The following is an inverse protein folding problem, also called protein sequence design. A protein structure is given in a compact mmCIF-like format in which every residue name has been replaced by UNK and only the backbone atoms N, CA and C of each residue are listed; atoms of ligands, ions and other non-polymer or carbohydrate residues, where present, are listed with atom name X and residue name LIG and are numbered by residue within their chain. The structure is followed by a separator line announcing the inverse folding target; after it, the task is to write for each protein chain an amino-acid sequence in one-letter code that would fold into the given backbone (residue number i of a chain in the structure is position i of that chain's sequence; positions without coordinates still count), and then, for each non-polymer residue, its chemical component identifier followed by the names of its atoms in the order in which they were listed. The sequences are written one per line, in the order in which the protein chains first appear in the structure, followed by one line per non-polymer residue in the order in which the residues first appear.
data_IF_486312774344
#
_entry.id   IF_486312774344
#
_cell.length_a   1.000
_cell.length_b   1.000
_cell.length_c   1.000
_cell.angle_alpha   90.00
_cell.angle_beta   90.00
_cell.angle_gamma   90.00
#
_symmetry.space_group_name_H-M   'P 1'
#
loop_
_entity.id
_entity.type
_entity.pdbx_description
1 polymer ?
#
# COMPACT_ATOMS: atom_id res chain seq x y z
N UNK A 1 32.77 1.00 -49.16
CA UNK A 1 31.87 1.09 -48.03
C UNK A 1 31.67 -0.43 -47.37
N UNK A 2 31.62 -0.01 -45.94
CA UNK A 2 31.26 -0.85 -44.85
C UNK A 2 29.45 -1.29 -44.83
N UNK A 3 29.33 -2.65 -44.41
CA UNK A 3 28.12 -2.89 -44.64
C UNK A 3 27.07 -2.61 -43.35
N UNK A 4 25.82 -2.00 -43.72
CA UNK A 4 24.69 -2.17 -42.41
C UNK A 4 24.76 -3.08 -41.70
N UNK A 5 25.45 -2.56 -40.13
CA UNK A 5 24.70 -3.27 -39.09
C UNK A 5 23.09 -3.21 -38.63
N UNK A 6 22.58 -4.08 -39.04
CA UNK A 6 21.10 -4.16 -39.03
C UNK A 6 21.00 -4.57 -36.98
N UNK A 7 20.40 -3.45 -36.54
CA UNK A 7 20.23 -3.65 -35.09
C UNK A 7 19.30 -4.43 -34.92
N UNK A 8 19.25 -5.55 -34.06
CA UNK A 8 18.25 -6.34 -34.00
C UNK A 8 17.20 -5.22 -33.12
N UNK A 9 15.88 -5.90 -33.26
CA UNK A 9 14.99 -5.53 -32.33
C UNK A 9 15.10 -5.84 -30.99
N UNK A 10 15.27 -4.80 -29.98
CA UNK A 10 15.34 -4.99 -28.20
C UNK A 10 13.50 -5.61 -27.84
N UNK A 11 13.89 -7.13 -28.29
CA UNK A 11 12.73 -7.61 -27.35
C UNK A 11 12.57 -7.64 -26.15
N UNK A 12 11.77 -6.73 -25.37
CA UNK A 12 11.63 -6.56 -24.02
C UNK A 12 11.66 -7.30 -23.20
N UNK A 13 11.81 -7.89 -22.87
CA UNK A 13 11.27 -8.66 -21.24
C UNK A 13 10.06 -8.23 -20.80
N UNK A 14 8.85 -8.80 -20.78
CA UNK A 14 7.83 -8.52 -20.03
C UNK A 14 8.05 -9.67 -18.82
N UNK A 15 8.45 -8.49 -17.18
CA UNK A 15 8.71 -9.76 -16.17
C UNK A 15 7.55 -10.15 -15.86
N UNK A 16 7.49 -11.61 -15.48
CA UNK A 16 6.82 -12.31 -14.18
C UNK A 16 6.36 -11.81 -13.33
N UNK A 17 4.95 -12.13 -12.90
CA UNK A 17 5.00 -11.93 -11.59
C UNK A 17 6.05 -11.96 -10.26
N UNK A 18 6.47 -12.94 -10.46
CA UNK A 18 7.44 -13.34 -9.23
C UNK A 18 9.18 -12.56 -9.78
N UNK A 19 9.23 -11.95 -10.88
CA UNK A 19 10.31 -11.28 -11.20
C UNK A 19 10.23 -9.59 -10.95
N UNK A 20 8.40 -9.68 -10.84
CA UNK A 20 7.93 -8.10 -10.17
C UNK A 20 7.89 -8.35 -8.99
N UNK A 21 7.74 -9.26 -8.28
CA UNK A 21 7.81 -9.67 -6.63
C UNK A 21 9.47 -9.14 -6.28
N UNK A 22 10.02 -10.09 -6.98
CA UNK A 22 11.37 -10.02 -6.54
C UNK A 22 12.28 -8.65 -6.42
N UNK A 23 11.62 -7.93 -7.39
CA UNK A 23 12.14 -6.50 -7.54
C UNK A 23 11.43 -5.60 -7.09
N UNK A 24 9.89 -5.48 -6.40
CA UNK A 24 9.97 -4.77 -4.77
C UNK A 24 10.47 -5.47 -3.66
N UNK A 25 10.57 -6.31 -4.03
CA UNK A 25 11.56 -6.93 -2.75
C UNK A 25 13.16 -6.61 -2.67
N UNK A 26 13.39 -6.26 -3.57
CA UNK A 26 14.86 -5.96 -3.89
C UNK A 26 14.67 -4.02 -3.45
N UNK A 27 13.71 -3.36 -3.77
CA UNK A 27 12.85 -1.99 -2.94
C UNK A 27 13.14 -1.87 -1.73
N UNK A 28 12.79 -3.10 -0.89
CA UNK A 28 12.83 -2.86 0.49
C UNK A 28 14.36 -3.64 0.46
N UNK A 29 15.19 -3.18 1.55
CA UNK A 29 15.95 -3.63 1.87
C UNK A 29 15.45 -4.96 2.86
N UNK A 30 16.08 -6.16 2.07
CA UNK A 30 16.21 -7.27 2.87
C UNK A 30 16.36 -7.69 4.15
N UNK A 31 17.55 -6.40 4.59
CA UNK A 31 18.08 -5.99 5.36
C UNK A 31 17.44 -4.29 5.73
N UNK A 32 16.45 -4.59 6.53
CA UNK A 32 16.04 -3.02 6.65
C UNK A 32 16.68 -2.43 8.05
N UNK A 33 16.79 -1.07 8.10
CA UNK A 33 17.47 -0.51 8.99
C UNK A 33 16.92 -1.22 10.64
N UNK A 34 17.91 -1.91 11.07
CA UNK A 34 18.05 -1.60 12.79
C UNK A 34 17.98 -0.22 13.48
N UNK A 35 16.79 0.43 13.47
CA UNK A 35 17.59 1.23 14.36
C UNK A 35 18.22 1.11 15.52
N UNK A 36 19.51 1.22 15.16
CA UNK A 36 21.00 1.13 15.73
C UNK A 36 20.79 2.54 16.64
N UNK A 37 21.46 2.17 17.97
CA UNK A 37 21.86 2.94 19.16
C UNK A 37 22.58 4.28 18.37
N UNK A 38 23.72 3.80 17.38
CA UNK A 38 24.31 5.27 16.72
C UNK A 38 22.68 6.16 16.12
N UNK A 39 22.44 5.84 15.45
CA UNK A 39 21.32 6.08 14.74
C UNK A 39 20.32 6.82 15.41
N UNK A 40 20.03 6.38 16.42
CA UNK A 40 19.00 6.76 17.39
C UNK A 40 19.88 7.91 18.32
N UNK A 41 20.64 7.92 18.70
CA UNK A 41 21.47 9.01 19.07
C UNK A 41 22.27 10.33 18.61
N UNK A 42 21.62 10.48 17.46
CA UNK A 42 22.17 11.08 15.90
C UNK A 42 21.21 11.77 15.39
N UNK A 43 19.44 11.35 15.61
CA UNK A 43 18.41 11.48 14.89
C UNK A 43 17.70 12.06 16.69
N UNK A 44 17.68 11.26 17.39
CA UNK A 44 17.43 12.24 18.84
C UNK A 44 17.89 12.32 19.76
N UNK A 45 19.01 13.27 19.58
CA UNK A 45 20.19 13.78 20.56
C UNK A 45 19.51 14.11 22.15
N UNK A 46 18.27 14.39 22.12
CA UNK A 46 17.74 14.48 23.32
C UNK A 46 17.11 13.28 24.11
N UNK A 47 16.88 11.71 23.18
CA UNK A 47 16.25 11.23 23.39
C UNK A 47 14.81 10.55 23.29
N UNK A 48 14.04 9.94 23.48
CA UNK A 48 12.69 9.83 23.08
C UNK A 48 11.66 10.27 24.61
N UNK A 49 10.83 10.43 24.57
CA UNK A 49 9.57 11.15 25.61
C UNK A 49 9.55 9.45 26.15
N UNK A 50 9.42 9.95 28.21
CA UNK A 50 9.64 8.86 28.37
C UNK A 50 8.04 8.68 28.58
N UNK A 51 7.85 7.25 27.95
CA UNK A 51 6.85 6.28 28.43
C UNK A 51 6.64 6.05 30.27
N UNK A 52 5.59 6.34 30.81
CA UNK A 52 5.31 5.90 31.87
C UNK A 52 5.34 4.65 32.45
N UNK A 53 6.22 4.53 33.70
CA UNK A 53 6.15 2.83 33.57
C UNK A 53 4.92 1.95 33.75
N UNK A 54 3.84 2.55 34.20
CA UNK A 54 2.47 1.90 34.49
C UNK A 54 1.90 1.43 32.97
N UNK A 55 2.11 2.86 32.53
CA UNK A 55 1.47 2.45 30.74
C UNK A 55 2.36 1.71 30.04
N UNK A 56 3.66 1.75 30.31
CA UNK A 56 4.67 0.61 29.29
C UNK A 56 4.37 -1.10 29.85
N UNK A 57 4.22 -1.33 31.26
CA UNK A 57 3.36 -2.33 31.72
C UNK A 57 2.48 -2.93 30.72
N UNK A 58 1.16 -1.69 31.25
CA UNK A 58 -0.03 -1.60 30.46
C UNK A 58 -0.08 -2.44 28.97
N UNK A 59 0.74 -1.82 28.48
CA UNK A 59 1.28 -1.88 26.82
C UNK A 59 1.72 -3.16 26.52
N UNK A 60 3.12 -4.06 27.22
CA UNK A 60 3.27 -5.25 27.12
C UNK A 60 2.32 -6.23 27.88
N UNK A 61 1.47 -5.85 28.69
CA UNK A 61 0.82 -6.83 28.91
C UNK A 61 -0.51 -7.04 27.78
N UNK A 62 -0.58 -5.91 27.06
CA UNK A 62 -1.89 -5.73 26.29
C UNK A 62 -1.71 -6.70 24.89
N UNK A 63 -0.29 -6.46 24.65
CA UNK A 63 0.60 -6.91 23.37
C UNK A 63 0.49 -8.72 23.76
N UNK A 64 0.42 -9.15 25.06
CA UNK A 64 0.78 -10.33 24.83
C UNK A 64 -0.60 -11.05 24.68
N UNK A 65 -1.46 -10.56 25.26
CA UNK A 65 -2.73 -10.68 24.93
C UNK A 65 -3.41 -10.66 23.34
N UNK A 66 -3.19 -10.05 23.27
CA UNK A 66 -3.36 -9.64 21.52
C UNK A 66 -2.77 -10.97 20.92
N UNK A 67 -1.40 -11.22 20.94
CA UNK A 67 -0.65 -12.60 20.55
C UNK A 67 -1.52 -13.77 20.64
N UNK A 68 -2.36 -13.90 21.38
CA UNK A 68 -3.37 -14.90 21.67
C UNK A 68 -4.51 -14.75 20.94
N UNK A 69 -5.16 -13.85 20.72
CA UNK A 69 -6.06 -13.98 19.71
C UNK A 69 -6.69 -12.32 19.67
N UNK A 70 -5.55 -12.03 18.38
CA UNK A 70 -5.41 -10.66 17.33
C UNK A 70 -7.00 -10.37 16.73
N UNK A 71 -7.94 -11.48 16.79
CA UNK A 71 -9.11 -11.07 15.93
C UNK A 71 -9.74 -10.55 16.94
N UNK A 72 -9.92 -10.65 17.97
CA UNK A 72 -10.53 -10.23 19.10
C UNK A 72 -9.91 -9.26 19.40
N UNK A 73 -9.05 -9.18 19.84
CA UNK A 73 -8.15 -7.64 21.05
C UNK A 73 -7.49 -6.89 20.10
N UNK A 74 -7.55 -6.85 18.32
CA UNK A 74 -6.75 -6.03 17.96
C UNK A 74 -7.22 -4.52 18.03
N UNK A 75 -8.33 -4.20 18.16
CA UNK A 75 -9.09 -2.91 17.94
C UNK A 75 -9.09 -2.42 19.61
N UNK A 76 -9.02 -3.04 20.78
CA UNK A 76 -8.77 -2.95 21.70
C UNK A 76 -7.72 -2.08 22.41
N UNK A 77 -6.05 -3.18 21.63
CA UNK A 77 -4.76 -2.47 21.37
C UNK A 77 -5.02 -1.13 20.70
N UNK A 78 -5.24 -1.22 19.37
CA UNK A 78 -5.34 0.57 18.85
C UNK A 78 -5.73 1.11 19.67
N UNK A 79 -6.91 0.85 20.43
CA UNK A 79 -7.16 2.43 21.18
C UNK A 79 -6.59 2.62 22.34
N UNK A 80 -6.27 1.71 23.20
CA UNK A 80 -4.76 1.70 24.31
C UNK A 80 -3.51 2.71 23.90
N UNK A 81 -3.23 2.19 22.30
CA UNK A 81 -2.20 3.04 21.99
C UNK A 81 -2.42 4.30 21.72
N UNK A 82 -3.88 5.05 21.16
CA UNK A 82 -4.26 6.09 20.51
C UNK A 82 -4.76 7.10 21.75
N UNK A 83 -5.22 6.28 22.76
CA UNK A 83 -5.83 6.72 24.35
C UNK A 83 -4.42 7.11 24.68
N UNK A 84 -4.11 6.34 25.61
CA UNK A 84 -3.22 5.96 26.63
C UNK A 84 -2.06 6.39 26.35
N UNK A 85 -1.38 5.83 25.33
CA UNK A 85 0.11 6.46 24.76
C UNK A 85 0.53 7.94 24.15
N UNK A 86 -0.70 7.34 23.18
CA UNK A 86 -0.83 9.20 22.21
C UNK A 86 -1.91 10.25 22.80
N UNK A 87 -2.25 10.01 23.91
CA UNK A 87 -3.29 11.16 24.19
C UNK A 87 -4.23 11.71 23.47
N UNK A 88 -4.44 11.13 22.57
CA UNK A 88 -5.95 11.19 21.20
C UNK A 88 -7.09 11.25 21.93
N UNK A 89 -7.35 10.68 23.23
CA UNK A 89 -9.07 10.77 23.65
C UNK A 89 -9.85 11.49 23.23
N UNK A 90 -9.83 12.60 23.51
CA UNK A 90 -10.86 13.77 23.60
C UNK A 90 -11.29 13.93 21.82
N UNK A 91 -10.24 13.55 20.90
CA UNK A 91 -10.32 13.75 19.59
C UNK A 91 -10.46 12.28 18.73
N UNK A 92 -10.79 10.84 19.31
CA UNK A 92 -10.86 10.10 18.41
C UNK A 92 -12.08 9.86 18.23
N UNK A 93 -12.27 9.53 17.52
CA UNK A 93 -13.55 8.84 16.25
C UNK A 93 -13.40 7.66 15.70
N UNK A 94 -14.65 6.36 15.82
CA UNK A 94 -14.83 5.48 15.40
C UNK A 94 -15.76 5.21 14.64
N UNK A 95 -15.74 4.20 13.60
CA UNK A 95 -17.38 3.84 13.41
C UNK A 95 -18.16 4.78 12.87
N UNK A 96 -19.67 5.07 13.80
CA UNK A 96 -20.49 5.82 13.41
C UNK A 96 -20.39 7.50 13.89
N UNK A 97 -19.33 7.68 14.72
CA UNK A 97 -18.57 8.44 15.05
C UNK A 97 -17.64 9.38 13.79
N UNK A 98 -17.75 8.88 12.85
CA UNK A 98 -16.68 9.08 12.05
C UNK A 98 -17.28 9.88 10.84
N UNK A 99 -17.23 11.21 10.51
CA UNK A 99 -17.72 12.02 9.39
C UNK A 99 -17.76 11.02 8.29
N UNK A 100 -18.80 11.02 6.86
CA UNK A 100 -19.01 10.32 5.49
C UNK A 100 -18.34 10.38 5.22
N UNK A 101 -17.90 11.60 4.83
CA UNK A 101 -16.13 11.67 4.04
C UNK A 101 -14.88 11.05 4.53
N UNK A 102 -14.82 10.43 5.49
CA UNK A 102 -13.57 9.59 5.84
C UNK A 102 -13.82 7.85 5.81
N UNK A 103 -15.48 7.72 5.93
CA UNK A 103 -15.77 6.58 6.17
C UNK A 103 -15.03 5.61 5.24
N UNK A 104 -14.74 4.40 5.14
CA UNK A 104 -14.00 3.40 4.09
C UNK A 104 -15.27 2.82 3.65
N UNK A 105 -15.37 3.84 2.55
CA UNK A 105 -16.61 4.42 1.44
C UNK A 105 -16.60 5.24 0.21
N UNK A 106 -16.36 6.36 1.18
CA UNK A 106 -16.55 7.78 0.90
C UNK A 106 -14.96 8.00 0.31
N UNK A 107 -14.06 7.69 0.72
CA UNK A 107 -12.53 7.61 0.67
C UNK A 107 -12.28 6.46 0.00
N UNK A 108 -12.72 6.06 -1.66
CA UNK A 108 -12.54 4.82 -2.17
C UNK A 108 -10.97 5.02 -2.78
N UNK A 109 -9.73 5.81 -1.89
CA UNK A 109 -8.71 5.29 -2.89
C UNK A 109 -8.08 3.77 -2.80
N UNK A 110 -9.29 3.00 -2.73
CA UNK A 110 -8.95 1.90 -3.82
C UNK A 110 -9.90 2.15 -4.99
N UNK A 111 -8.86 3.00 -5.51
CA UNK A 111 -8.43 2.95 -7.33
C UNK A 111 -7.09 2.12 -6.83
N UNK A 112 -7.85 0.53 -6.55
CA UNK A 112 -6.88 -0.63 -6.97
C UNK A 112 -6.62 -0.44 -8.25
N UNK A 113 -5.37 -0.39 -8.99
CA UNK A 113 -5.04 0.13 -10.31
C UNK A 113 -4.98 -1.35 -11.31
N UNK A 114 -6.24 -2.02 -10.40
CA UNK A 114 -5.65 -3.51 -11.31
C UNK A 114 -8.03 -4.23 -11.11
N UNK A 115 -8.12 -3.46 -12.59
CA UNK A 115 -9.86 -3.90 -13.09
C UNK A 115 -8.86 -4.68 -14.06
N UNK A 116 -9.61 -5.99 -13.77
CA UNK A 116 -9.19 -7.23 -14.78
C UNK A 116 -10.45 -7.50 -15.93
N UNK A 117 -11.42 -6.37 -16.15
CA UNK A 117 -12.62 -6.72 -16.69
C UNK A 117 -12.67 -5.39 -17.97
N UNK A 118 -11.05 -4.80 -17.72
CA UNK A 118 -11.26 -3.76 -19.09
C UNK A 118 -10.21 -4.22 -20.18
N UNK A 119 -9.72 -5.44 -20.02
CA UNK A 119 -8.88 -6.09 -21.34
C UNK A 119 -9.54 -7.05 -22.14
N UNK A 120 -10.69 -6.24 -22.64
CA UNK A 120 -11.14 -6.82 -24.21
C UNK A 120 -10.95 -5.74 -24.93
N UNK A 121 -10.08 -5.92 -26.34
CA UNK A 121 -10.23 -5.15 -26.98
C UNK A 121 -11.42 -4.99 -27.69
N UNK A 122 -11.50 -3.66 -28.24
CA UNK A 122 -12.83 -3.16 -29.02
C UNK A 122 -12.67 -4.74 -30.71
N UNK A 123 -13.93 -5.17 -30.62
CA UNK A 123 -13.88 -6.21 -31.85
C UNK A 123 -14.13 -4.87 -32.93
N UNK A 124 -13.37 -4.57 -33.91
CA UNK A 124 -13.50 -3.70 -34.68
C UNK A 124 -14.45 -4.41 -35.78
N UNK A 125 -16.04 -3.93 -35.75
CA UNK A 125 -17.25 -4.30 -36.78
C UNK A 125 -16.80 -3.38 -38.01
N UNK A 126 -16.22 -4.32 -39.14
CA UNK A 126 -15.95 -4.32 -40.37
C UNK A 126 -17.39 -3.74 -40.82
N UNK A 127 -17.93 -2.19 -40.77
CA UNK A 127 -18.70 -1.83 -41.85
C UNK A 127 -18.25 -1.78 -42.70
N UNK A 128 -19.03 -2.72 -44.00
CA UNK A 128 -18.98 -2.69 -45.37
C UNK A 128 -19.53 -1.67 -45.74
N UNK A 129 -18.76 -0.39 -46.09
CA UNK A 129 -19.33 0.87 -46.72
C UNK A 129 -19.59 0.12 -48.26
N UNK A 130 -21.02 0.45 -48.72
CA UNK A 130 -21.39 0.48 -50.14
C UNK A 130 -21.11 1.50 -50.60
N UNK A 131 -20.43 1.34 -51.97
CA UNK A 131 -20.26 2.96 -52.73
C UNK A 131 -21.84 2.88 -53.50
N UNK A 132 -22.27 4.40 -53.54
CA UNK A 132 -23.37 4.45 -54.00
C UNK A 132 -22.93 4.98 -55.97
N UNK A 133 -23.86 4.55 -56.83
CA UNK A 133 -23.72 4.79 -58.04
C UNK A 133 -23.75 4.04 -58.92
N UNK A 134 -24.68 4.12 -60.04
CA UNK A 134 -25.82 5.81 -60.83
C UNK A 134 -26.61 4.72 -61.40
N UNK A 135 -27.79 5.54 -61.47
CA UNK A 135 -28.67 5.74 -62.71
C UNK A 135 -28.70 5.18 -63.80
N UNK A 136 -29.62 4.76 -65.03
CA UNK A 136 -31.23 5.61 -65.18
C UNK A 136 -32.29 4.38 -65.09
#
# INVERSE_FOLDING_TARGET
MPPAARRAPFVGHIPTPAEQHADWLRLLRPDGPFVALPVLTEVFPQGLDTVAPETQQRLRQAWEEVQEDPALLRHGWERLILDELLGWAPGLREGAALPESVRAGANTRTRCWWDPARTAPPHVSSSSVHPAGATP
#
